data_IF_326203265983
#
_entry.id   IF_326203265983
#
_cell.length_a   1.000
_cell.length_b   1.000
_cell.length_c   1.000
_cell.angle_alpha   90.00
_cell.angle_beta   90.00
_cell.angle_gamma   90.00
#
_symmetry.space_group_name_H-M   'P 1'
#
loop_
_entity.id
_entity.type
_entity.pdbx_description
1 polymer ?
#
# COMPACT_ATOMS: atom_id res chain seq x y z
N UNK A 1 7.75 -10.23 1.92
CA UNK A 1 7.90 -11.62 1.26
C UNK A 1 6.59 -12.50 1.87
N UNK A 2 5.67 -12.60 0.97
CA UNK A 2 4.08 -13.03 1.39
C UNK A 2 3.85 -14.62 1.51
N UNK A 3 5.39 -15.41 1.53
CA UNK A 3 4.47 -16.59 1.37
C UNK A 3 4.45 -17.31 2.32
N UNK A 4 4.14 -16.84 3.42
CA UNK A 4 3.62 -17.86 4.75
C UNK A 4 2.28 -18.23 4.78
N UNK A 5 1.22 -17.76 4.11
CA UNK A 5 -0.16 -18.14 4.10
C UNK A 5 -0.20 -19.80 4.15
N UNK A 6 -1.09 -20.22 4.69
CA UNK A 6 -1.62 -21.54 4.88
C UNK A 6 -2.30 -22.18 3.56
N UNK A 7 -2.74 -21.12 2.62
CA UNK A 7 -3.24 -21.40 1.71
C UNK A 7 -2.21 -21.60 0.11
N UNK A 8 -1.19 -20.58 0.50
CA UNK A 8 0.21 -21.01 -0.90
C UNK A 8 0.47 -22.27 -0.53
N UNK A 9 0.95 -22.99 0.02
CA UNK A 9 1.25 -23.95 -0.37
C UNK A 9 0.72 -25.04 -1.53
N UNK A 10 -0.83 -25.16 -1.25
CA UNK A 10 -1.85 -25.62 -1.83
C UNK A 10 -2.05 -25.06 -3.47
N UNK A 11 -1.89 -23.90 -3.13
CA UNK A 11 -2.46 -23.16 -4.50
C UNK A 11 -1.18 -23.27 -5.88
N UNK A 12 0.20 -23.14 -4.79
CA UNK A 12 1.47 -23.75 -5.16
C UNK A 12 1.31 -25.03 -6.33
N UNK A 13 0.86 -25.99 -5.09
CA UNK A 13 0.59 -27.44 -5.89
C UNK A 13 -0.22 -27.00 -6.67
N UNK A 14 -1.18 -27.08 -6.64
CA UNK A 14 -2.72 -27.01 -7.69
C UNK A 14 -2.14 -26.08 -8.94
N UNK A 15 -1.30 -25.31 -9.39
CA UNK A 15 -0.80 -24.19 -9.98
C UNK A 15 0.71 -24.67 -10.76
N UNK A 16 1.11 -25.79 -9.96
CA UNK A 16 2.06 -26.95 -10.68
C UNK A 16 1.56 -28.22 -11.23
N UNK A 17 0.57 -28.97 -10.83
CA UNK A 17 -0.15 -29.53 -11.31
C UNK A 17 -1.25 -29.06 -12.70
N UNK A 18 -1.59 -27.87 -12.66
CA UNK A 18 -2.05 -27.29 -13.78
C UNK A 18 -0.98 -26.93 -15.17
N UNK A 19 0.18 -26.42 -14.26
CA UNK A 19 1.43 -26.65 -15.78
C UNK A 19 2.01 -27.73 -16.19
N UNK A 20 1.75 -28.81 -15.53
CA UNK A 20 2.34 -29.70 -16.03
C UNK A 20 1.42 -30.98 -16.88
N UNK A 21 0.02 -31.02 -16.23
CA UNK A 21 -0.64 -31.68 -17.13
C UNK A 21 -2.12 -30.83 -18.01
N UNK A 22 -2.49 -29.61 -17.57
CA UNK A 22 -3.30 -29.14 -18.80
C UNK A 22 -2.94 -27.87 -19.54
N UNK A 23 -1.48 -27.20 -19.56
CA UNK A 23 -0.69 -26.27 -20.41
C UNK A 23 -0.16 -27.00 -21.15
N UNK A 24 0.15 -27.85 -21.54
CA UNK A 24 1.16 -28.56 -22.86
C UNK A 24 -0.08 -28.85 -23.84
N UNK A 25 -1.37 -29.56 -23.74
CA UNK A 25 -2.10 -29.87 -24.29
C UNK A 25 -3.23 -28.15 -24.85
N UNK A 26 -2.89 -27.41 -23.90
CA UNK A 26 -3.44 -25.94 -24.56
C UNK A 26 -2.67 -25.62 -25.46
N UNK A 27 -1.39 -25.34 -25.41
CA UNK A 27 -0.03 -25.09 -26.33
C UNK A 27 -0.37 -25.85 -27.35
N UNK A 28 -0.01 -27.41 -27.56
CA UNK A 28 -0.51 -27.89 -28.92
C UNK A 28 -1.80 -27.84 -29.80
N UNK A 29 -2.74 -27.77 -28.77
CA UNK A 29 -4.41 -27.60 -29.37
C UNK A 29 -4.40 -26.03 -29.84
N UNK A 30 -3.77 -24.81 -29.59
CA UNK A 30 -3.81 -23.43 -29.59
C UNK A 30 -5.16 -22.76 -30.32
N UNK A 31 -4.67 -23.16 -31.67
CA UNK A 31 -4.90 -23.11 -32.97
C UNK A 31 -6.55 -23.61 -33.25
N UNK A 32 -6.99 -24.68 -32.66
CA UNK A 32 -8.25 -25.17 -32.65
C UNK A 32 -8.95 -25.46 -31.68
N UNK A 33 -9.04 -24.06 -30.79
CA UNK A 33 -9.61 -23.54 -29.50
C UNK A 33 -10.93 -22.38 -30.33
N UNK A 34 -11.73 -23.01 -29.55
CA UNK A 34 -13.36 -21.73 -29.97
C UNK A 34 -12.62 -20.43 -29.99
N UNK A 35 -12.64 -19.31 -30.31
CA UNK A 35 -12.31 -18.19 -30.52
C UNK A 35 -12.38 -17.44 -28.94
N UNK A 36 -13.64 -17.90 -28.15
CA UNK A 36 -14.27 -17.66 -26.89
C UNK A 36 -12.62 -18.00 -25.92
N UNK A 37 -12.14 -18.92 -25.59
CA UNK A 37 -11.06 -19.98 -25.25
C UNK A 37 -9.78 -19.79 -25.00
N UNK A 38 -9.20 -18.69 -26.00
CA UNK A 38 -8.20 -17.93 -25.78
C UNK A 38 -8.32 -16.89 -25.41
N UNK A 39 -9.41 -15.95 -25.38
CA UNK A 39 -9.83 -14.49 -24.61
C UNK A 39 -10.39 -15.17 -23.09
N UNK A 40 -10.64 -15.99 -23.01
CA UNK A 40 -11.38 -16.41 -21.50
C UNK A 40 -9.80 -16.65 -20.78
N UNK A 41 -8.82 -17.41 -21.73
CA UNK A 41 -7.47 -17.70 -20.84
C UNK A 41 -6.68 -16.59 -20.42
N UNK A 42 -6.67 -15.47 -22.03
CA UNK A 42 -5.54 -14.44 -21.16
C UNK A 42 -6.14 -13.78 -19.99
N UNK A 43 -7.77 -13.80 -19.76
CA UNK A 43 -8.01 -13.31 -18.84
C UNK A 43 -7.03 -14.18 -17.07
N UNK A 44 -6.82 -15.60 -17.11
CA UNK A 44 -6.05 -15.95 -16.05
C UNK A 44 -4.52 -15.40 -16.14
N UNK A 45 -4.03 -14.87 -17.21
CA UNK A 45 -2.69 -14.51 -17.26
C UNK A 45 -2.80 -12.71 -16.66
N UNK A 46 -3.94 -12.36 -16.36
CA UNK A 46 -4.54 -11.08 -15.55
C UNK A 46 -3.94 -11.09 -14.08
N UNK A 47 -4.09 -12.46 -13.81
CA UNK A 47 -3.45 -12.42 -12.08
C UNK A 47 -2.09 -12.02 -11.36
N UNK A 48 -2.14 -11.15 -10.86
CA UNK A 48 -1.46 -10.65 -9.61
C UNK A 48 0.24 -10.59 -10.16
N UNK A 49 0.30 -10.73 -10.81
CA UNK A 49 2.19 -10.87 -10.98
C UNK A 49 2.92 -9.75 -11.07
N UNK A 50 2.35 -9.01 -12.09
CA UNK A 50 2.92 -7.29 -11.85
C UNK A 50 2.88 -6.49 -10.70
N UNK A 51 1.93 -6.64 -9.94
CA UNK A 51 1.31 -5.84 -8.33
C UNK A 51 2.61 -6.10 -7.37
N UNK A 52 3.23 -6.94 -7.55
CA UNK A 52 4.57 -7.44 -6.83
C UNK A 52 5.32 -6.37 -6.74
N UNK A 53 5.53 -5.53 -7.40
CA UNK A 53 6.21 -4.10 -8.19
C UNK A 53 6.08 -3.03 -6.54
N UNK A 54 4.55 -2.98 -6.48
CA UNK A 54 4.22 -1.95 -5.22
C UNK A 54 4.60 -2.51 -3.98
N UNK A 55 4.42 -4.16 -3.79
CA UNK A 55 4.87 -4.69 -2.36
C UNK A 55 6.61 -4.54 -2.34
N UNK A 56 7.30 -4.81 -2.88
CA UNK A 56 8.65 -4.66 -2.97
C UNK A 56 9.08 -3.13 -2.92
N UNK A 57 8.85 -2.87 -3.62
CA UNK A 57 8.85 -1.09 -3.46
C UNK A 57 8.18 -0.58 -1.95
N UNK A 58 7.29 -0.96 -1.40
CA UNK A 58 7.27 -0.64 -0.46
C UNK A 58 7.75 -1.28 0.89
N UNK A 59 8.64 -2.69 0.50
CA UNK A 59 9.46 -3.04 1.54
C UNK A 59 10.78 -2.37 1.54
N UNK A 60 10.95 -1.97 0.61
CA UNK A 60 12.75 -1.20 0.47
C UNK A 60 12.17 0.46 1.09
N UNK A 61 10.87 0.90 0.82
CA UNK A 61 10.92 2.02 0.83
C UNK A 61 11.05 2.34 2.51
N UNK A 62 10.11 1.16 3.09
CA UNK A 62 9.80 1.00 4.80
C UNK A 62 11.43 1.40 5.48
N UNK A 63 12.19 -0.06 4.27
CA UNK A 63 14.00 0.18 4.75
C UNK A 63 14.54 1.59 5.12
N UNK A 64 14.56 2.46 3.54
CA UNK A 64 14.97 3.51 3.86
C UNK A 64 14.03 4.73 4.47
N UNK A 65 13.05 4.71 4.90
CA UNK A 65 12.55 5.08 5.70
C UNK A 65 13.01 5.24 7.73
N UNK A 66 13.38 3.51 7.65
CA UNK A 66 13.73 3.30 9.05
C UNK A 66 14.97 4.11 8.89
N UNK A 67 15.97 3.80 8.16
CA UNK A 67 17.36 4.51 8.13
C UNK A 67 17.22 6.13 8.10
N UNK A 68 16.09 6.70 7.23
CA UNK A 68 16.00 8.05 8.07
C UNK A 68 15.88 8.23 9.00
N UNK A 69 14.98 7.92 9.75
CA UNK A 69 14.13 7.95 11.01
C UNK A 69 15.28 7.59 11.94
N UNK A 70 16.10 6.98 12.05
CA UNK A 70 17.06 6.37 13.30
C UNK A 70 18.04 8.13 12.99
N UNK A 71 18.31 8.25 11.77
CA UNK A 71 19.07 9.77 11.68
C UNK A 71 18.44 11.23 11.99
N UNK A 72 16.98 11.20 12.17
CA UNK A 72 16.61 12.46 12.61
C UNK A 72 15.83 12.82 13.47
N UNK A 73 15.25 11.53 14.27
CA UNK A 73 14.26 11.61 15.18
C UNK A 73 15.09 11.31 16.59
N UNK A 74 14.53 12.46 17.95
CA UNK A 74 15.11 12.09 18.72
C UNK A 74 14.52 10.56 20.02
N UNK A 75 15.12 9.89 19.40
CA UNK A 75 14.64 8.67 19.85
C UNK A 75 13.33 7.52 19.08
N UNK A 76 12.99 6.84 20.22
CA UNK A 76 12.18 5.92 19.40
C UNK A 76 10.60 5.68 20.49
N UNK A 77 9.80 5.62 19.87
CA UNK A 77 8.20 5.88 20.17
C UNK A 77 8.08 4.34 21.22
N UNK A 78 7.95 5.00 22.71
CA UNK A 78 8.42 3.48 23.43
C UNK A 78 6.52 3.12 23.99
N UNK A 79 5.69 3.67 23.36
CA UNK A 79 4.61 2.83 23.46
C UNK A 79 4.96 2.10 22.10
N UNK A 80 5.37 1.95 21.39
CA UNK A 80 5.37 0.95 19.95
C UNK A 80 5.38 -0.85 20.35
N UNK A 81 4.45 -1.52 19.81
CA UNK A 81 4.54 -3.54 20.42
C UNK A 81 5.81 -3.63 19.61
N UNK A 82 6.16 -3.37 18.23
CA UNK A 82 6.95 -4.23 17.68
C UNK A 82 7.92 -2.73 16.53
N UNK A 83 9.36 -3.13 16.41
CA UNK A 83 10.25 -2.08 15.81
C UNK A 83 10.70 -2.80 14.41
N UNK A 84 9.61 -3.57 14.05
CA UNK A 84 10.17 -4.79 12.51
C UNK A 84 9.87 -3.48 11.38
N UNK A 85 9.35 -2.17 11.39
CA UNK A 85 8.92 -1.30 10.30
C UNK A 85 9.08 0.28 11.11
N UNK A 86 9.13 0.94 9.76
CA UNK A 86 9.60 2.08 9.77
C UNK A 86 8.04 3.23 11.33
N UNK A 87 8.51 4.06 11.82
CA UNK A 87 7.39 4.84 12.38
C UNK A 87 6.41 5.39 11.52
N UNK A 88 6.83 5.79 10.30
CA UNK A 88 5.57 6.14 9.21
C UNK A 88 5.01 5.04 8.60
N UNK A 89 5.62 4.14 8.67
CA UNK A 89 4.45 2.64 8.17
C UNK A 89 3.63 2.26 9.44
N UNK A 90 4.48 2.06 10.59
CA UNK A 90 3.22 1.65 11.18
C UNK A 90 2.20 3.07 11.83
N UNK A 91 2.37 4.41 11.64
CA UNK A 91 1.35 5.35 12.06
C UNK A 91 0.48 5.22 10.74
N UNK A 92 0.94 5.01 9.62
CA UNK A 92 -0.15 4.39 8.59
C UNK A 92 -1.23 2.99 8.59
N UNK A 93 -0.51 2.14 9.04
CA UNK A 93 -0.92 0.97 9.40
C UNK A 93 -1.72 0.56 10.91
N UNK A 94 -1.53 2.08 11.44
CA UNK A 94 -2.43 1.69 12.88
C UNK A 94 -4.09 1.87 12.84
N UNK A 95 -4.84 0.53 13.10
CA UNK A 95 -5.83 -0.21 13.33
C UNK A 95 -6.48 0.41 14.17
N UNK A 96 -6.11 1.59 15.18
CA UNK A 96 -6.78 2.35 15.85
C UNK A 96 -7.81 3.35 15.46
N UNK A 97 -7.50 3.99 14.68
CA UNK A 97 -8.32 4.95 13.65
C UNK A 97 -9.51 4.40 12.36
N UNK A 98 -9.18 2.96 12.06
CA UNK A 98 -10.16 2.51 11.12
C UNK A 98 -11.32 1.57 11.51
N UNK A 99 -12.12 1.56 10.81
CA UNK A 99 -13.72 0.51 11.26
C UNK A 99 -12.84 -0.62 10.98
N UNK A 100 -13.40 -1.73 11.78
CA UNK A 100 -12.50 -3.16 12.10
C UNK A 100 -11.00 -2.90 11.74
N UNK A 101 -10.54 -2.15 12.29
CA UNK A 101 -9.11 -2.43 12.43
C UNK A 101 -8.28 -3.06 13.76
N UNK A 102 -8.50 -2.53 14.86
CA UNK A 102 -8.60 -3.21 16.41
C UNK A 102 -10.00 -3.20 17.43
N UNK A 103 -10.50 -4.38 16.99
CA UNK A 103 -11.76 -4.61 17.74
C UNK A 103 -11.84 -4.24 19.48
N UNK A 104 -10.95 -4.47 19.78
CA UNK A 104 -11.05 -4.64 21.61
C UNK A 104 -9.89 -3.06 21.87
N UNK A 105 -9.30 -2.42 21.28
CA UNK A 105 -8.42 -1.46 21.64
C UNK A 105 -8.40 -0.37 20.38
N UNK A 106 -9.07 0.04 19.45
CA UNK A 106 -9.42 0.34 18.57
C UNK A 106 -10.51 1.45 18.67
N UNK A 107 -10.73 2.80 18.32
CA UNK A 107 -11.49 3.85 18.43
C UNK A 107 -12.10 4.33 16.48
N UNK A 108 -12.35 3.50 16.40
CA UNK A 108 -12.21 4.18 14.69
C UNK A 108 -13.31 4.49 14.56
N UNK A 109 -14.52 4.60 15.26
CA UNK A 109 -15.94 4.65 15.02
C UNK A 109 -16.31 5.92 15.96
N UNK A 110 -15.69 6.17 16.83
CA UNK A 110 -15.75 7.58 17.60
C UNK A 110 -14.42 8.52 16.86
N UNK A 111 -13.65 8.01 16.02
CA UNK A 111 -12.94 9.12 15.10
C UNK A 111 -13.74 9.48 13.75
N UNK A 112 -14.51 8.52 13.47
CA UNK A 112 -15.69 8.70 12.11
C UNK A 112 -16.58 9.50 12.50
N UNK A 113 -17.06 9.41 14.14
CA UNK A 113 -17.86 9.93 14.55
C UNK A 113 -17.70 12.25 14.82
N UNK A 114 -16.33 11.58 15.49
CA UNK A 114 -15.49 13.05 15.22
C UNK A 114 -15.28 14.15 14.42
N UNK A 115 -15.31 12.89 13.15
CA UNK A 115 -15.02 13.56 11.84
C UNK A 115 -16.50 14.43 11.13
N UNK A 116 -17.62 13.43 11.49
CA UNK A 116 -18.86 13.96 10.77
C UNK A 116 -19.07 14.68 11.62
N UNK A 117 -18.72 15.50 12.69
CA UNK A 117 -19.38 16.52 13.56
C UNK A 117 -18.73 17.77 13.22
N UNK A 118 -17.93 17.78 12.50
CA UNK A 118 -17.08 18.97 11.80
C UNK A 118 -17.64 18.59 9.84
N UNK A 119 -17.85 17.41 9.54
CA UNK A 119 -18.15 17.61 8.29
C UNK A 119 -17.52 17.26 6.88
N UNK A 120 -16.14 16.61 7.88
CA UNK A 120 -15.07 15.88 7.23
C UNK A 120 -15.31 14.25 6.87
N UNK A 121 -15.05 13.65 5.33
CA UNK A 121 -14.90 12.89 4.76
C UNK A 121 -14.29 11.97 5.24
N UNK A 122 -14.53 10.92 5.59
CA UNK A 122 -13.25 10.36 6.37
C UNK A 122 -12.40 9.38 5.29
N UNK A 123 -11.57 9.71 4.94
CA UNK A 123 -10.53 9.16 3.76
C UNK A 123 -9.50 8.03 4.26
N UNK A 124 -9.25 7.65 5.32
CA UNK A 124 -9.02 6.18 5.88
C UNK A 124 -9.55 5.33 5.70
N UNK A 125 -8.74 4.08 4.69
CA UNK A 125 -9.11 2.41 4.50
C UNK A 125 -9.22 1.60 5.62
N UNK A 126 -9.65 0.88 5.18
CA UNK A 126 -9.15 -0.37 5.79
C UNK A 126 -8.01 -1.10 5.46
N UNK A 127 -7.04 -2.25 5.84
CA UNK A 127 -6.15 -2.74 5.27
C UNK A 127 -6.96 -3.74 4.03
N UNK A 128 -7.92 -4.53 4.60
CA UNK A 128 -8.85 -5.26 3.77
C UNK A 128 -9.05 -4.69 2.47
N UNK A 129 -8.71 -5.27 1.17
CA UNK A 129 -8.62 -4.68 -0.38
C UNK A 129 -7.77 -3.96 -1.13
N UNK A 130 -7.11 -3.17 -0.15
CA UNK A 130 -5.54 -2.17 -0.48
C UNK A 130 -4.12 -2.40 -0.80
N UNK A 131 -4.22 -4.07 -0.22
CA UNK A 131 -3.70 -4.81 0.42
C UNK A 131 -1.87 -4.62 -0.53
N UNK A 132 -1.77 -4.23 -1.70
CA UNK A 132 -0.95 -4.04 -2.76
C UNK A 132 -0.08 -2.83 -2.70
N UNK A 133 -0.70 -2.07 -2.70
CA UNK A 133 -0.94 -0.30 -2.44
C UNK A 133 -1.10 0.78 -0.70
N UNK A 134 -1.36 -0.44 0.16
CA UNK A 134 -1.99 0.06 1.42
C UNK A 134 -0.63 1.01 1.61
N UNK A 135 0.02 1.14 1.84
CA UNK A 135 1.32 2.16 2.90
C UNK A 135 1.64 3.46 1.57
N UNK A 136 1.20 3.62 1.01
CA UNK A 136 1.46 4.70 0.02
C UNK A 136 -0.36 5.48 -0.12
N UNK A 137 -1.22 4.84 -0.34
CA UNK A 137 -2.80 5.06 -0.03
C UNK A 137 -2.95 5.34 1.31
N UNK A 138 -2.79 4.80 2.31
CA UNK A 138 -3.01 4.93 3.65
C UNK A 138 -2.33 6.02 4.34
N UNK A 139 -1.18 6.34 3.43
CA UNK A 139 -0.34 7.24 3.76
C UNK A 139 -0.76 8.95 3.63
N UNK A 140 -0.95 8.57 2.34
CA UNK A 140 -2.10 10.04 1.79
C UNK A 140 -3.53 10.19 2.59
N UNK A 141 -4.22 9.39 3.04
CA UNK A 141 -5.45 9.63 3.82
C UNK A 141 -4.81 10.03 5.54
N UNK A 142 -3.94 9.26 6.13
CA UNK A 142 -3.03 9.76 7.43
C UNK A 142 -3.15 11.02 7.25
N UNK A 143 -1.90 11.64 5.85
CA UNK A 143 -0.84 13.32 5.94
C UNK A 143 -2.79 13.71 5.82
N UNK A 144 -3.79 13.43 5.04
CA UNK A 144 -5.13 14.49 4.75
C UNK A 144 -5.63 14.79 6.45
N UNK A 145 -5.43 13.63 7.37
CA UNK A 145 -6.45 13.97 8.21
C UNK A 145 -5.02 13.79 9.57
N UNK A 146 -4.24 14.30 9.36
CA UNK A 146 -2.95 14.59 10.18
C UNK A 146 -3.37 15.75 11.45
N UNK A 147 -3.94 16.99 11.27
CA UNK A 147 -4.62 17.69 12.40
C UNK A 147 -5.74 16.77 12.90
N UNK A 148 -6.85 16.60 12.44
CA UNK A 148 -7.85 15.87 12.51
C UNK A 148 -7.31 14.89 13.89
N UNK A 149 -6.75 13.71 13.31
CA UNK A 149 -5.78 13.07 14.65
C UNK A 149 -5.27 13.42 15.93
N UNK A 150 -4.64 14.33 15.51
CA UNK A 150 -4.12 15.38 16.83
C UNK A 150 -5.26 15.90 17.79
N UNK A 151 -6.31 16.59 17.23
CA UNK A 151 -7.65 17.04 17.60
C UNK A 151 -8.37 16.22 18.78
N UNK A 152 -8.64 15.15 18.16
CA UNK A 152 -9.01 13.83 18.23
C UNK A 152 -8.18 13.25 19.15
N UNK A 153 -6.80 13.03 19.25
CA UNK A 153 -5.84 12.34 20.15
C UNK A 153 -6.47 13.27 21.71
N UNK A 154 -6.27 14.94 21.27
CA UNK A 154 -5.99 15.78 22.82
C UNK A 154 -7.56 15.61 22.94
N UNK A 155 -8.48 15.62 22.91
CA UNK A 155 -10.04 15.40 23.45
C UNK A 155 -9.94 13.88 24.39
N UNK A 156 -8.95 12.85 23.89
CA UNK A 156 -9.35 11.57 24.42
C UNK A 156 -8.72 10.93 26.14
N UNK A 157 -9.56 11.43 27.30
CA UNK A 157 -8.91 11.66 28.62
C UNK A 157 -8.46 10.34 29.17
N UNK A 158 -8.46 9.41 28.92
CA UNK A 158 -7.85 7.98 28.70
C UNK A 158 -7.32 7.46 27.87
N UNK A 159 -6.43 7.59 27.42
CA UNK A 159 -5.59 6.54 26.01
C UNK A 159 -5.10 5.22 26.47
N UNK A 160 -5.34 4.26 26.14
CA UNK A 160 -4.80 3.50 25.86
C UNK A 160 -3.52 3.36 25.29
N UNK A 161 -2.76 2.00 25.30
CA UNK A 161 -0.85 2.28 24.94
C UNK A 161 -0.64 2.40 23.14
N UNK A 162 -1.75 1.81 22.73
CA UNK A 162 -2.24 2.04 21.29
C UNK A 162 -2.24 3.53 20.86
N UNK A 163 -3.31 4.12 21.76
CA UNK A 163 -3.58 5.18 21.29
C UNK A 163 -2.32 6.21 21.55
N UNK A 164 -1.63 6.00 22.95
CA UNK A 164 -0.49 6.69 23.16
C UNK A 164 0.50 6.82 22.03
N UNK A 165 0.67 5.39 21.36
CA UNK A 165 1.39 4.97 20.37
C UNK A 165 1.42 6.01 19.42
N UNK A 166 -0.11 6.37 18.91
CA UNK A 166 -0.17 7.14 18.12
C UNK A 166 0.06 8.52 18.21
N UNK A 167 -0.53 8.81 19.65
CA UNK A 167 -0.25 10.38 19.99
C UNK A 167 1.49 10.70 19.86
N UNK A 168 2.35 9.73 20.08
CA UNK A 168 3.73 10.03 20.04
C UNK A 168 3.79 10.12 18.37
N UNK A 169 3.31 9.09 17.71
CA UNK A 169 3.78 9.41 16.04
C UNK A 169 3.44 10.47 15.56
N UNK A 170 1.96 11.02 15.58
CA UNK A 170 1.87 11.74 15.05
C UNK A 170 1.92 13.52 15.33
N UNK A 171 2.82 13.53 16.22
CA UNK A 171 3.76 14.71 16.98
C UNK A 171 5.05 14.44 16.14
N UNK A 172 5.85 13.62 15.68
CA UNK A 172 6.75 13.63 15.05
C UNK A 172 7.08 14.02 13.68
N UNK A 173 7.95 14.79 13.69
CA UNK A 173 7.73 15.94 12.35
C UNK A 173 8.37 14.99 11.10
N UNK A 174 9.34 14.16 11.38
CA UNK A 174 9.83 13.11 10.66
C UNK A 174 8.36 12.19 9.90
N UNK A 175 7.83 11.21 10.93
CA UNK A 175 6.94 10.65 10.29
C UNK A 175 5.95 11.49 9.68
N UNK A 176 5.56 12.76 9.64
CA UNK A 176 4.55 13.46 9.14
C UNK A 176 4.89 13.80 7.92
N UNK A 177 6.56 13.58 8.14
CA UNK A 177 7.05 14.22 6.43
C UNK A 177 6.85 13.01 5.83
N UNK A 178 7.49 11.97 5.99
CA UNK A 178 7.30 10.61 5.30
C UNK A 178 5.87 10.01 5.01
N UNK A 179 5.11 9.84 5.64
CA UNK A 179 3.83 9.97 5.30
C UNK A 179 3.29 11.09 4.37
N UNK A 180 4.06 12.22 4.04
CA UNK A 180 3.14 12.99 2.95
C UNK A 180 4.10 12.45 2.05
N UNK A 181 5.21 12.39 2.35
CA UNK A 181 6.35 11.74 0.24
C UNK A 181 5.48 10.61 0.20
N UNK A 182 5.22 9.78 1.05
CA UNK A 182 4.64 8.58 0.77
C UNK A 182 3.41 8.56 0.01
N UNK A 183 2.45 9.57 0.64
CA UNK A 183 1.08 10.21 -0.24
C UNK A 183 1.74 11.05 -1.39
N UNK A 184 2.61 11.37 -1.49
CA UNK A 184 3.19 12.17 -2.71
C UNK A 184 3.29 10.73 -4.41
N UNK A 185 4.16 10.42 -3.76
CA UNK A 185 4.61 8.75 -4.69
C UNK A 185 3.03 8.09 -5.06
N UNK A 186 1.81 7.98 -3.84
CA UNK A 186 0.89 7.42 -4.26
C UNK A 186 0.27 8.45 -5.56
N UNK A 187 -0.35 9.33 -5.30
CA UNK A 187 -0.75 10.46 -6.40
C UNK A 187 -0.37 10.29 -7.62
N UNK A 188 1.18 10.13 -7.98
CA UNK A 188 1.95 10.80 -9.10
C UNK A 188 2.28 9.27 -9.44
N UNK A 189 2.96 7.69 -8.69
CA UNK A 189 3.18 6.72 -9.29
C UNK A 189 2.15 5.91 -9.01
N UNK A 190 2.08 5.22 -7.97
CA UNK A 190 1.34 4.01 -7.36
C UNK A 190 -0.17 3.68 -7.75
N UNK A 191 -0.79 5.10 -7.81
CA UNK A 191 -2.48 5.29 -7.75
C UNK A 191 -2.52 5.53 -9.22
N UNK A 192 -1.95 6.30 -9.67
CA UNK A 192 -2.16 5.97 -11.26
C UNK A 192 -1.48 4.65 -12.24
N UNK A 193 -0.58 4.27 -11.51
CA UNK A 193 -0.52 2.56 -12.27
C UNK A 193 -1.70 2.23 -11.65
N UNK A 194 -1.76 1.62 -10.50
CA UNK A 194 -2.68 0.80 -10.50
C UNK A 194 -4.06 1.09 -11.32
N UNK A 195 -4.81 2.48 -11.76
CA UNK A 195 -5.76 2.71 -12.20
C UNK A 195 -5.37 2.25 -13.84
N UNK A 196 -4.05 2.03 -14.16
CA UNK A 196 -3.68 1.17 -15.61
C UNK A 196 -3.91 -0.37 -15.30
N UNK A 197 -3.49 -0.98 -14.37
CA UNK A 197 -3.47 -1.99 -13.90
C UNK A 197 -5.11 -2.62 -13.86
N UNK A 198 -5.79 -1.87 -13.44
CA UNK A 198 -7.24 -2.09 -13.39
C UNK A 198 -8.07 -2.46 -14.34
N UNK A 199 -7.41 -1.54 -15.71
CA UNK A 199 -8.42 -1.48 -16.66
C UNK A 199 -7.43 -1.87 -18.24
N UNK A 200 -6.47 -2.96 -17.65
CA UNK A 200 -5.53 -3.36 -18.35
C UNK A 200 -6.14 -4.58 -18.85
N UNK A 201 -6.79 -5.30 -19.60
CA UNK A 201 -6.97 -6.43 -20.14
C UNK A 201 -5.87 -7.81 -19.97
N UNK A 202 -5.43 -7.33 -20.48
CA UNK A 202 -3.75 -8.52 -20.68
C UNK A 202 -2.46 -8.01 -19.86
N UNK A 203 -2.31 -8.79 -19.05
CA UNK A 203 -0.94 -8.51 -18.07
C UNK A 203 0.33 -7.78 -19.17
N UNK A 204 0.40 -8.72 -20.11
CA UNK A 204 1.32 -7.88 -21.31
C UNK A 204 1.37 -6.62 -22.00
N UNK A 205 -0.04 -6.25 -22.01
CA UNK A 205 -0.15 -4.69 -22.36
C UNK A 205 0.16 -3.81 -21.39
N UNK A 206 0.67 -4.15 -19.88
CA UNK A 206 1.29 -3.39 -19.05
C UNK A 206 3.07 -3.50 -19.06
N UNK A 207 3.85 -3.83 -20.49
CA UNK A 207 4.87 -4.03 -20.77
C UNK A 207 5.62 -2.80 -21.20
N UNK A 208 4.77 -1.77 -21.96
CA UNK A 208 5.40 -0.88 -22.51
C UNK A 208 5.70 0.84 -21.16
N UNK A 209 4.37 0.40 -20.27
CA UNK A 209 3.99 0.85 -19.12
C UNK A 209 5.24 0.66 -18.05
N UNK A 210 5.76 -0.68 -18.15
CA UNK A 210 6.32 -0.70 -16.75
C UNK A 210 8.07 -0.26 -17.19
N UNK A 211 8.20 -0.39 -18.87
CA UNK A 211 9.35 0.16 -18.86
C UNK A 211 9.51 1.20 -18.85
N UNK A 212 8.34 2.22 -19.23
CA UNK A 212 8.12 3.57 -19.04
C UNK A 212 8.24 4.15 -17.76
N UNK A 213 7.67 3.50 -16.56
CA UNK A 213 7.74 3.27 -15.48
C UNK A 213 9.64 3.63 -14.91
N UNK A 214 9.96 1.97 -15.01
CA UNK A 214 11.57 1.93 -14.93
C UNK A 214 12.29 3.08 -15.46
N UNK A 215 12.13 3.43 -16.27
CA UNK A 215 13.08 4.99 -17.08
C UNK A 215 12.72 5.74 -15.94
N UNK A 216 11.51 6.11 -16.02
CA UNK A 216 11.23 7.25 -15.16
C UNK A 216 11.78 7.45 -13.65
N UNK A 217 11.12 6.23 -12.62
CA UNK A 217 12.03 5.82 -11.68
C UNK A 217 13.54 5.99 -11.42
N UNK A 218 14.21 5.69 -12.25
CA UNK A 218 15.73 5.50 -12.47
C UNK A 218 16.07 7.03 -12.75
N UNK A 219 15.56 8.10 -13.73
CA UNK A 219 15.36 9.43 -13.75
C UNK A 219 15.44 9.91 -12.23
N UNK A 220 14.14 9.90 -11.64
CA UNK A 220 13.75 10.68 -10.28
C UNK A 220 14.65 9.89 -9.26
N UNK A 221 15.38 9.09 -9.15
CA UNK A 221 16.25 8.18 -8.32
C UNK A 221 17.81 9.12 -7.93
N UNK A 222 17.56 10.05 -9.48
CA UNK A 222 18.97 10.63 -9.74
C UNK A 222 18.50 12.21 -9.39
N UNK A 223 17.49 12.76 -9.45
CA UNK A 223 16.98 13.74 -9.77
C UNK A 223 15.08 13.72 -9.73
N UNK A 224 14.85 14.49 -8.24
CA UNK A 224 13.33 14.33 -7.51
C UNK A 224 12.47 15.61 -8.10
N UNK A 225 13.23 16.36 -8.64
CA UNK A 225 12.61 17.93 -9.07
C UNK A 225 11.63 18.08 -9.86
N UNK A 226 11.61 17.18 -10.92
CA UNK A 226 10.56 17.38 -11.95
C UNK A 226 9.24 16.61 -11.08
N UNK A 227 9.59 16.06 -10.33
CA UNK A 227 8.34 15.03 -9.93
C UNK A 227 7.57 16.20 -8.95
N UNK A 228 8.42 16.90 -8.00
CA UNK A 228 7.93 17.71 -7.10
C UNK A 228 7.22 19.37 -7.64
N UNK A 229 7.90 19.15 -9.36
CA UNK A 229 7.33 20.33 -9.68
C UNK A 229 5.91 19.55 -10.77
N UNK A 230 5.52 18.56 -10.52
CA UNK A 230 4.23 17.59 -10.79
C UNK A 230 3.89 17.28 -12.08
N UNK A 231 5.67 17.08 -12.53
CA UNK A 231 5.62 16.14 -13.98
C UNK A 231 4.99 15.03 -13.22
N UNK A 232 4.12 14.28 -14.67
CA UNK A 232 2.93 12.91 -15.10
C UNK A 232 4.32 12.23 -14.94
N UNK A 233 3.92 10.85 -14.22
CA UNK A 233 4.81 9.31 -14.73
C UNK A 233 4.28 8.54 -15.92
N UNK A 234 3.27 9.11 -15.90
CA UNK A 234 2.08 8.69 -17.11
C UNK A 234 1.01 9.57 -17.29
#
# INVERSE_FOLDING_TARGET
MSDQGAANPVFNQQLKEFKESFLPDIVENWENLDINTPTEMAKMSSFFCKMLIFVNMASEVDKCLQVFERHVCNGKNPFAFEWKESGASRFVSSKALTLHGCEKSGVGQHFRTHLKERDIDNKLITFRGHRLNHLFYAAGATHHHLNNIIDFMESWADPNDLLKSISFDVREKAFASDIRALGIIDKLITGPFLRIIETSKNILDLNQTLCHLQIKIRELSVDASPLLAGELVF
#
